data_IF_491271480213
#
_entry.id   IF_491271480213
#
_cell.length_a   1.000
_cell.length_b   1.000
_cell.length_c   1.000
_cell.angle_alpha   90.00
_cell.angle_beta   90.00
_cell.angle_gamma   90.00
#
_symmetry.space_group_name_H-M   'P 1'
#
loop_
_entity.id
_entity.type
_entity.pdbx_description
1 polymer ?
#
# COMPACT_ATOMS: atom_id res chain seq x y z
N UNK A 1 -8.00 -11.73 6.78
CA UNK A 1 -8.06 -10.66 5.84
C UNK A 1 -8.64 -10.21 4.74
N UNK A 2 -9.79 -9.86 5.08
CA UNK A 2 -10.91 -9.65 3.33
C UNK A 2 -9.70 -8.88 2.59
N UNK A 3 -8.68 -7.58 2.43
CA UNK A 3 -8.10 -7.82 1.36
C UNK A 3 -6.99 -6.90 1.84
N UNK A 4 -6.06 -7.08 0.76
CA UNK A 4 -4.39 -7.06 0.66
C UNK A 4 -4.15 -6.26 -0.77
N UNK A 5 -3.39 -4.92 -0.64
CA UNK A 5 -2.79 -4.33 -1.62
C UNK A 5 -1.31 -4.34 -1.02
N UNK A 6 -0.84 -3.86 -2.41
CA UNK A 6 0.61 -3.01 -2.53
C UNK A 6 0.80 -1.70 -2.79
N UNK A 7 1.12 -0.92 -2.02
CA UNK A 7 1.61 0.11 -2.79
C UNK A 7 3.25 0.29 -2.81
N UNK A 8 3.46 0.04 -4.30
CA UNK A 8 4.64 -0.02 -4.83
C UNK A 8 5.83 1.63 -4.80
N UNK A 9 6.86 1.62 -4.55
CA UNK A 9 7.39 2.68 -4.52
C UNK A 9 8.06 2.87 -6.16
N UNK A 10 8.01 4.35 -6.43
CA UNK A 10 8.45 4.68 -8.03
C UNK A 10 9.69 5.14 -7.42
N UNK A 11 10.73 5.24 -8.41
CA UNK A 11 12.30 5.03 -8.52
C UNK A 11 12.62 6.90 -7.95
N UNK A 12 11.64 7.65 -8.33
CA UNK A 12 12.14 9.04 -7.96
C UNK A 12 11.15 9.84 -6.39
N UNK A 13 10.85 8.81 -5.84
CA UNK A 13 9.79 9.31 -4.60
C UNK A 13 10.49 8.99 -3.52
N UNK A 14 10.57 10.16 -2.23
CA UNK A 14 11.13 10.44 -1.38
C UNK A 14 10.18 9.38 -0.61
N UNK A 15 10.63 7.88 -0.72
CA UNK A 15 10.53 7.02 0.44
C UNK A 15 10.33 7.02 1.76
N UNK A 16 11.55 8.06 2.41
CA UNK A 16 11.26 8.26 3.92
C UNK A 16 9.80 8.92 4.25
N UNK A 17 9.72 10.42 3.89
CA UNK A 17 8.83 10.91 3.63
C UNK A 17 7.73 10.30 3.55
N UNK A 18 7.27 9.79 2.60
CA UNK A 18 6.10 8.50 2.39
C UNK A 18 6.08 7.77 3.63
N UNK A 19 7.28 6.96 4.46
CA UNK A 19 7.16 6.01 5.37
C UNK A 19 6.65 6.88 6.63
N UNK A 20 6.95 7.69 6.33
CA UNK A 20 6.62 8.78 7.84
C UNK A 20 5.25 9.01 7.93
N UNK A 21 4.65 9.42 6.72
CA UNK A 21 3.37 9.89 6.07
C UNK A 21 2.62 8.87 6.73
N UNK A 22 2.92 7.70 6.27
CA UNK A 22 2.12 6.72 6.71
C UNK A 22 2.14 5.95 7.91
N UNK A 23 2.55 5.91 8.38
CA UNK A 23 3.26 6.07 9.99
C UNK A 23 2.13 7.15 10.98
N UNK A 24 2.16 8.09 10.44
CA UNK A 24 1.45 9.10 11.24
C UNK A 24 -0.56 8.82 11.12
N UNK A 25 -0.98 7.73 10.04
CA UNK A 25 -2.28 7.48 9.88
C UNK A 25 -2.76 6.75 11.26
N UNK A 26 -3.57 7.01 11.26
CA UNK A 26 -4.78 6.11 12.30
C UNK A 26 -5.12 5.18 11.65
N UNK A 27 -4.47 3.92 11.97
CA UNK A 27 -5.47 2.41 11.79
C UNK A 27 -6.05 2.19 12.40
N UNK A 28 -7.08 1.44 12.11
CA UNK A 28 -8.61 0.93 12.89
C UNK A 28 -8.22 -0.36 12.74
N UNK A 29 -9.11 -1.30 11.80
CA UNK A 29 -8.97 -2.47 11.11
C UNK A 29 -7.98 -2.88 10.02
N UNK A 30 -6.96 -2.41 10.17
CA UNK A 30 -6.01 -2.03 9.16
C UNK A 30 -4.50 -2.21 9.63
N UNK A 31 -3.92 -3.27 8.98
CA UNK A 31 -2.46 -3.74 9.17
C UNK A 31 -1.31 -3.14 8.18
N UNK A 32 -0.26 -2.36 7.92
CA UNK A 32 0.74 -1.68 7.47
C UNK A 32 2.11 -2.45 7.84
N UNK A 33 2.65 -3.17 6.90
CA UNK A 33 4.07 -3.76 6.40
C UNK A 33 5.11 -2.77 5.84
N UNK A 34 5.75 -2.31 6.36
CA UNK A 34 7.07 -1.44 5.13
C UNK A 34 8.10 -2.81 4.92
N UNK A 35 8.46 -2.74 3.68
CA UNK A 35 9.35 -3.45 2.95
C UNK A 35 9.92 -3.01 2.27
N UNK A 36 10.95 -3.43 1.17
CA UNK A 36 12.23 -2.32 0.43
C UNK A 36 11.40 -2.47 -1.04
N UNK A 37 10.54 -2.76 -1.51
CA UNK A 37 9.70 -2.48 -3.14
C UNK A 37 8.56 -1.74 -2.89
N UNK A 38 7.81 -1.71 -1.64
CA UNK A 38 6.61 -0.83 -1.47
C UNK A 38 6.06 -1.19 0.32
N UNK A 39 5.21 -0.34 0.16
CA UNK A 39 4.26 -0.75 1.66
C UNK A 39 3.11 -1.84 1.31
N UNK A 40 3.14 -2.82 1.96
CA UNK A 40 2.19 -4.14 2.25
C UNK A 40 0.63 -3.64 3.16
N UNK A 41 -0.08 -3.67 2.28
CA UNK A 41 -1.27 -3.06 3.25
C UNK A 41 -2.54 -3.75 3.16
N UNK A 42 -2.85 -4.54 4.13
CA UNK A 42 -3.76 -5.44 4.60
C UNK A 42 -4.90 -4.95 5.60
N UNK A 43 -6.28 -5.19 5.29
CA UNK A 43 -7.41 -4.98 5.74
C UNK A 43 -7.80 -6.22 6.57
N UNK A 44 -8.85 -6.48 7.36
CA UNK A 44 -9.43 -7.50 8.40
C UNK A 44 -10.84 -7.67 7.99
N UNK A 45 -11.11 -6.63 7.29
CA UNK A 45 -12.89 -6.56 6.73
C UNK A 45 -13.20 -5.86 5.42
N UNK A 46 -14.08 -6.18 4.55
CA UNK A 46 -14.55 -5.59 3.21
C UNK A 46 -15.04 -4.03 3.93
N UNK A 47 -16.15 -4.54 4.86
CA UNK A 47 -17.11 -3.28 5.62
C UNK A 47 -16.85 -2.14 5.82
N UNK A 48 -15.30 -2.32 6.48
CA UNK A 48 -15.00 -0.69 6.33
C UNK A 48 -13.76 -0.05 5.63
N UNK A 49 -13.95 -0.54 4.47
CA UNK A 49 -12.89 -0.46 3.29
C UNK A 49 -13.07 1.00 2.85
N UNK A 50 -14.45 1.29 2.77
CA UNK A 50 -14.61 3.13 2.39
C UNK A 50 -14.50 3.47 3.82
N UNK A 51 -14.24 3.34 4.46
CA UNK A 51 -13.68 4.30 6.33
C UNK A 51 -12.72 3.99 6.26
N UNK A 52 -11.38 3.50 6.04
CA UNK A 52 -10.18 3.32 6.35
C UNK A 52 -9.29 4.66 5.61
N UNK A 53 -8.31 4.67 6.50
CA UNK A 53 -7.12 5.68 6.11
C UNK A 53 -6.80 5.12 4.59
N UNK A 54 -6.84 4.22 4.61
CA UNK A 54 -6.02 4.14 2.98
C UNK A 54 -7.34 4.43 1.96
N UNK A 55 -8.37 4.38 2.26
CA UNK A 55 -9.35 5.35 1.26
C UNK A 55 -9.83 6.72 1.31
N UNK A 56 -9.47 7.26 2.56
CA UNK A 56 -9.99 8.47 2.84
C UNK A 56 -8.44 9.75 2.94
N UNK A 57 -7.87 9.08 3.44
CA UNK A 57 -6.44 10.05 4.00
C UNK A 57 -5.44 9.87 2.88
N UNK A 58 -5.12 8.47 2.15
CA UNK A 58 -3.86 8.11 0.99
C UNK A 58 -4.06 8.81 -0.41
N UNK A 59 -5.89 9.08 -0.93
CA UNK A 59 -6.16 10.03 -1.90
C UNK A 59 -6.19 11.43 -1.61
N UNK A 60 -5.43 11.80 -0.55
CA UNK A 60 -5.23 13.01 -0.78
C UNK A 60 -3.75 13.50 -0.35
N UNK A 61 -2.93 12.28 -0.20
CA UNK A 61 -1.68 12.93 0.01
C UNK A 61 -1.21 12.81 -1.66
N UNK A 62 0.01 13.75 -1.77
CA UNK A 62 1.14 14.27 -2.55
C UNK A 62 1.40 13.30 -3.55
N UNK A 63 2.24 12.61 -3.20
CA UNK A 63 2.40 11.06 -3.19
C UNK A 63 1.58 10.34 -3.84
N UNK A 64 0.01 10.67 -3.61
CA UNK A 64 -0.78 9.42 -4.19
C UNK A 64 -0.51 8.91 -5.69
N UNK A 65 -0.43 9.80 -6.37
CA UNK A 65 0.48 10.22 -7.68
C UNK A 65 1.54 9.48 -8.39
N UNK A 66 2.51 9.45 -7.09
CA UNK A 66 3.71 8.53 -7.38
C UNK A 66 3.95 7.11 -6.84
N UNK A 67 3.18 6.59 -6.70
CA UNK A 67 2.78 5.07 -5.92
C UNK A 67 1.88 4.49 -6.73
N UNK A 68 2.69 3.16 -7.22
CA UNK A 68 1.96 2.05 -7.81
C UNK A 68 1.20 1.21 -7.29
N UNK A 69 -0.32 1.09 -6.65
CA UNK A 69 -0.94 0.60 -5.98
C UNK A 69 -1.52 -0.65 -6.80
N UNK A 70 -1.23 -1.92 -6.31
CA UNK A 70 -1.69 -3.95 -7.13
C UNK A 70 -2.29 -4.08 -5.78
N UNK A 71 -3.52 -5.01 -6.28
CA UNK A 71 -3.34 -6.10 -5.07
C UNK A 71 -2.55 -7.03 -4.78
N UNK A 72 -2.43 -7.85 -3.75
CA UNK A 72 -1.81 -8.55 -3.39
C UNK A 72 -1.35 -10.07 -4.69
N UNK A 73 -2.73 -10.36 -5.44
CA UNK A 73 -2.73 -11.80 -6.45
C UNK A 73 -1.37 -10.88 -7.33
N UNK A 74 -2.05 -9.51 -8.01
CA UNK A 74 -1.13 -8.87 -9.02
C UNK A 74 0.78 -9.12 -8.91
N UNK A 75 0.63 -8.82 -7.31
CA UNK A 75 2.03 -8.44 -6.99
C UNK A 75 2.68 -9.62 -7.21
N UNK A 76 1.89 -11.05 -6.54
CA UNK A 76 2.56 -12.21 -6.52
C UNK A 76 2.78 -12.81 -8.14
N UNK A 77 2.04 -12.78 -8.94
CA UNK A 77 2.18 -12.56 -10.62
C UNK A 77 3.17 -11.85 -10.75
N UNK A 78 3.55 -10.57 -10.75
CA UNK A 78 4.51 -10.02 -11.06
C UNK A 78 6.23 -10.50 -10.45
N UNK A 79 5.91 -11.19 -9.12
CA UNK A 79 6.81 -11.99 -8.21
C UNK A 79 7.54 -13.16 -9.45
N UNK A 80 6.21 -13.43 -9.69
CA UNK A 80 6.16 -15.05 -10.40
C UNK A 80 7.11 -14.92 -12.00
N UNK A 81 6.79 -13.82 -12.80
CA UNK A 81 7.15 -13.19 -13.59
C UNK A 81 8.60 -12.73 -13.83
N UNK A 82 9.37 -11.73 -12.81
CA UNK A 82 10.35 -12.02 -12.39
C UNK A 82 11.37 -13.19 -11.97
N UNK A 83 10.70 -13.72 -11.02
CA UNK A 83 11.62 -15.31 -10.96
C UNK A 83 11.77 -16.34 -12.38
N UNK A 84 11.25 -16.20 -13.01
CA UNK A 84 10.81 -17.06 -14.14
C UNK A 84 11.80 -16.57 -15.89
N UNK A 85 12.24 -15.11 -15.74
CA UNK A 85 12.91 -14.27 -16.42
C UNK A 85 14.26 -14.67 -16.80
#
# INVERSE_FOLDING_TARGET
>A
MARKDVLFFTEKMDKERVIERITSFSLRDEVIHFGELGIYWGKYTEVEYLKTSYHKQLIKEDFYRQVTIRKSKTAEKILRLLRNG
#
